data_IF_720644551982
#
_entry.id   IF_720644551982
#
_cell.length_a   1.000
_cell.length_b   1.000
_cell.length_c   1.000
_cell.angle_alpha   90.00
_cell.angle_beta   90.00
_cell.angle_gamma   90.00
#
_symmetry.space_group_name_H-M   'P 1'
#
loop_
_entity.id
_entity.type
_entity.pdbx_description
1 polymer ?
#
# COMPACT_ATOMS: atom_id res chain seq x y z
N UNK A 1 -6.76 -22.06 -0.36
CA UNK A 1 -7.88 -23.02 -1.73
C UNK A 1 -8.60 -22.83 -1.80
N UNK A 2 -9.42 -24.13 -0.73
CA UNK A 2 -10.97 -24.14 -1.04
C UNK A 2 -11.72 -23.51 -0.87
N UNK A 3 -11.94 -22.84 0.51
CA UNK A 3 -12.54 -21.44 0.47
C UNK A 3 -12.73 -20.25 -0.35
N UNK A 4 -11.45 -19.96 -0.75
CA UNK A 4 -11.47 -18.55 -1.00
C UNK A 4 -12.59 -18.26 -2.85
N UNK A 5 -11.73 -19.62 -3.58
CA UNK A 5 -12.61 -19.90 -4.62
C UNK A 5 -14.36 -20.86 -4.64
N UNK A 6 -14.14 -21.81 -3.67
CA UNK A 6 -16.04 -21.73 -3.26
C UNK A 6 -16.44 -20.96 -2.94
N UNK A 7 -16.42 -19.98 -2.06
CA UNK A 7 -17.35 -19.02 -2.01
C UNK A 7 -17.41 -17.21 -2.61
N UNK A 8 -16.45 -17.83 -3.61
CA UNK A 8 -16.52 -16.68 -4.51
C UNK A 8 -15.58 -15.23 -4.02
N UNK A 9 -14.30 -15.38 -3.39
CA UNK A 9 -13.86 -14.83 -2.86
C UNK A 9 -12.38 -13.83 -3.25
N UNK A 10 -12.25 -12.56 -3.36
CA UNK A 10 -10.65 -12.24 -4.13
C UNK A 10 -9.78 -12.45 -2.87
N UNK A 11 -8.59 -12.45 -3.02
CA UNK A 11 -7.28 -12.96 -2.40
C UNK A 11 -6.62 -11.63 -2.60
N UNK A 12 -5.93 -11.26 -1.73
CA UNK A 12 -4.67 -10.36 -1.29
C UNK A 12 -2.95 -11.23 -1.15
N UNK A 13 -2.65 -10.86 -2.37
CA UNK A 13 -1.33 -11.61 -2.82
C UNK A 13 0.06 -10.97 -1.87
N UNK A 14 0.02 -11.12 -0.46
CA UNK A 14 1.21 -10.82 0.09
C UNK A 14 2.75 -11.38 -0.33
N UNK A 15 3.67 -10.36 -0.59
CA UNK A 15 5.16 -10.80 -0.90
C UNK A 15 5.97 -9.87 0.05
N UNK A 16 7.03 -10.38 0.30
CA UNK A 16 7.88 -9.94 1.19
C UNK A 16 8.55 -8.29 -0.41
N UNK A 17 9.10 -7.25 0.08
CA UNK A 17 9.90 -6.23 -0.66
C UNK A 17 10.76 -6.70 -2.09
N UNK A 18 9.79 -7.16 -2.77
CA UNK A 18 11.11 -7.90 -3.81
C UNK A 18 9.99 -8.28 -5.14
N UNK A 19 9.81 -7.67 -5.76
CA UNK A 19 9.31 -7.81 -7.20
C UNK A 19 9.72 -9.51 -8.28
N UNK A 20 10.68 -9.76 -7.88
CA UNK A 20 10.29 -11.43 -8.20
C UNK A 20 9.63 -12.62 -7.16
N UNK A 21 9.42 -12.27 -6.21
CA UNK A 21 8.63 -12.66 -5.05
C UNK A 21 7.65 -12.78 -5.59
N UNK A 22 7.09 -11.19 -5.67
CA UNK A 22 5.57 -11.13 -6.18
C UNK A 22 5.31 -11.56 -7.29
N UNK A 23 5.74 -11.60 -8.31
CA UNK A 23 5.74 -12.08 -9.43
C UNK A 23 5.89 -13.84 -9.33
N UNK A 24 6.03 -14.51 -8.33
CA UNK A 24 5.99 -15.79 -8.16
C UNK A 24 4.87 -16.04 -7.55
N UNK A 25 4.24 -15.40 -6.75
CA UNK A 25 3.47 -15.53 -6.11
C UNK A 25 1.68 -15.24 -7.04
N UNK A 26 2.22 -14.47 -8.16
CA UNK A 26 0.96 -14.22 -8.98
C UNK A 26 1.30 -15.79 -9.70
N UNK A 27 2.21 -16.75 -10.32
CA UNK A 27 2.88 -17.35 -11.06
C UNK A 27 1.53 -18.69 -10.01
N UNK A 28 2.24 -18.80 -8.86
CA UNK A 28 1.35 -19.98 -8.13
C UNK A 28 -0.12 -20.15 -7.92
N UNK A 29 -0.54 -18.82 -7.71
CA UNK A 29 -2.08 -18.43 -7.44
C UNK A 29 -2.61 -18.80 -8.85
N UNK A 30 -2.20 -18.49 -10.15
CA UNK A 30 -2.32 -19.35 -11.58
C UNK A 30 -2.49 -20.51 -11.86
N UNK A 31 -1.17 -21.05 -11.48
CA UNK A 31 -1.14 -22.63 -11.36
C UNK A 31 -2.25 -23.39 -10.31
N UNK A 32 -2.96 -22.00 -9.21
CA UNK A 32 -3.64 -23.08 -8.25
C UNK A 32 -4.85 -22.76 -8.57
N UNK A 33 -5.36 -22.24 -10.25
CA UNK A 33 -6.33 -22.11 -10.42
C UNK A 33 -7.25 -21.34 -9.82
N UNK A 34 -6.63 -19.85 -9.52
CA UNK A 34 -7.48 -18.52 -8.90
C UNK A 34 -7.34 -17.69 -10.78
N UNK A 35 -8.61 -17.15 -10.89
CA UNK A 35 -8.20 -16.37 -11.59
C UNK A 35 -7.62 -14.84 -11.62
N UNK A 36 -6.85 -14.13 -12.17
CA UNK A 36 -5.58 -13.15 -12.27
C UNK A 36 -6.49 -11.53 -11.47
N UNK A 37 -8.00 -11.63 -12.12
CA UNK A 37 -8.83 -10.57 -11.64
C UNK A 37 -9.95 -10.55 -10.56
N UNK A 38 -9.08 -11.98 -9.52
CA UNK A 38 -9.60 -12.07 -8.38
C UNK A 38 -8.41 -11.89 -7.32
N UNK A 39 -7.44 -11.55 -7.54
CA UNK A 39 -5.92 -11.02 -7.08
C UNK A 39 -5.48 -9.43 -6.90
N UNK A 40 -5.27 -9.34 -5.44
CA UNK A 40 -4.19 -7.62 -5.76
C UNK A 40 -3.11 -8.25 -5.35
N UNK A 41 -2.43 -7.69 -5.75
CA UNK A 41 -0.81 -7.69 -5.01
C UNK A 41 -0.58 -6.97 -3.82
N UNK A 42 -0.06 -7.37 -3.06
CA UNK A 42 0.23 -6.61 -1.42
C UNK A 42 1.51 -6.65 -1.20
N UNK A 43 2.08 -5.86 -1.72
CA UNK A 43 3.97 -5.78 -1.71
C UNK A 43 3.67 -5.06 -0.18
N UNK A 44 4.23 -5.78 1.02
CA UNK A 44 4.79 -5.69 2.27
C UNK A 44 4.75 -3.92 2.15
N UNK A 45 4.00 -2.65 2.96
CA UNK A 45 4.21 -1.69 3.06
C UNK A 45 5.25 -1.36 4.45
N UNK A 46 5.58 0.18 4.13
CA UNK A 46 6.37 0.74 4.88
C UNK A 46 6.20 1.85 5.50
N UNK A 47 6.18 2.22 6.73
CA UNK A 47 6.00 3.54 7.41
C UNK A 47 6.79 4.72 6.36
N UNK A 48 6.63 5.96 6.40
CA UNK A 48 7.65 7.19 6.51
C UNK A 48 8.42 6.91 6.98
N UNK A 49 9.71 6.82 6.44
CA UNK A 49 11.02 7.39 7.63
C UNK A 49 11.55 5.66 7.74
N UNK A 50 11.15 4.73 7.57
CA UNK A 50 10.83 3.09 7.51
C UNK A 50 11.25 2.07 6.61
N UNK A 51 12.06 2.57 5.74
CA UNK A 51 12.11 2.22 4.33
C UNK A 51 11.29 2.05 3.32
N UNK A 52 10.48 3.15 3.25
CA UNK A 52 9.32 3.66 2.69
C UNK A 52 10.12 4.15 0.90
N UNK A 53 10.86 4.55 0.71
CA UNK A 53 11.64 4.77 -0.57
C UNK A 53 12.00 3.50 -1.28
N UNK A 54 12.60 2.19 -0.32
CA UNK A 54 12.93 1.47 -0.90
C UNK A 54 11.38 0.57 -1.96
N UNK A 55 10.47 0.70 -0.64
CA UNK A 55 9.42 0.10 -1.24
C UNK A 55 8.35 1.01 -2.05
N UNK A 56 8.66 2.03 -1.91
CA UNK A 56 7.94 2.68 -3.16
C UNK A 56 8.56 2.74 -4.55
N UNK A 57 10.06 2.37 -4.57
CA UNK A 57 10.21 2.08 -6.39
C UNK A 57 9.58 0.64 -6.63
N UNK A 58 9.47 -0.60 -5.18
CA UNK A 58 8.73 -1.63 -5.53
C UNK A 58 7.58 -1.52 -6.37
N UNK A 59 6.71 -0.53 -5.74
CA UNK A 59 5.46 -0.35 -6.34
C UNK A 59 5.49 0.00 -7.78
N UNK A 60 6.42 1.11 -7.92
CA UNK A 60 6.64 1.32 -9.39
C UNK A 60 6.97 0.45 -10.28
N UNK A 61 8.05 -0.01 -9.87
CA UNK A 61 8.69 -1.42 -10.70
C UNK A 61 7.68 -2.17 -11.37
N UNK A 62 6.00 -2.87 -10.59
CA UNK A 62 5.51 -3.36 -10.72
C UNK A 62 4.54 -2.76 -11.66
N UNK A 63 3.96 -1.21 -11.59
CA UNK A 63 3.48 -0.65 -12.07
C UNK A 63 3.55 -0.36 -13.91
N UNK A 64 4.97 0.01 -13.59
CA UNK A 64 6.13 -0.17 -14.79
C UNK A 64 5.82 -1.46 -15.78
N UNK A 65 6.35 -2.69 -14.91
CA UNK A 65 5.90 -4.03 -15.64
C UNK A 65 4.78 -4.44 -16.25
N UNK A 66 3.82 -4.06 -15.50
CA UNK A 66 2.55 -4.32 -15.64
C UNK A 66 2.05 -3.28 -16.80
N UNK A 67 2.53 -2.30 -17.07
CA UNK A 67 2.13 -1.25 -18.22
C UNK A 67 2.93 -1.45 -19.61
N UNK A 68 3.99 -1.99 -19.45
CA UNK A 68 5.09 -2.98 -20.22
C UNK A 68 4.53 -4.19 -20.79
N UNK A 69 3.41 -4.73 -20.71
CA UNK A 69 2.54 -5.96 -20.64
C UNK A 69 2.50 -7.03 -20.08
N UNK A 70 3.35 -7.35 -18.32
CA UNK A 70 3.53 -8.40 -17.77
C UNK A 70 2.73 -8.55 -17.37
N UNK A 71 1.56 -9.29 -18.08
CA UNK A 71 0.17 -9.45 -17.33
C UNK A 71 0.26 -10.25 -15.90
N UNK A 72 1.32 -10.94 -15.32
CA UNK A 72 1.37 -11.46 -13.90
C UNK A 72 1.39 -10.03 -12.86
N UNK A 73 2.46 -9.12 -13.10
CA UNK A 73 2.13 -7.80 -12.67
C UNK A 73 1.60 -6.87 -12.99
N UNK A 74 0.25 -6.87 -13.96
CA UNK A 74 -0.95 -5.73 -14.08
C UNK A 74 -1.85 -6.04 -13.42
N UNK A 75 -1.66 -6.43 -12.01
CA UNK A 75 -3.07 -6.62 -11.21
C UNK A 75 -2.71 -5.16 -10.07
N UNK A 76 -3.84 -4.93 -9.53
CA UNK A 76 -4.01 -4.33 -8.41
C UNK A 76 -3.21 -4.03 -7.36
N UNK A 77 -2.60 -2.75 -6.88
CA UNK A 77 -1.27 -2.86 -6.07
C UNK A 77 -2.41 -2.31 -4.50
N UNK A 78 -2.36 -3.05 -3.07
CA UNK A 78 -2.85 -2.40 -1.87
C UNK A 78 -1.50 -2.08 -1.22
N UNK A 79 -1.60 -0.81 -0.88
CA UNK A 79 -1.02 -0.61 0.40
C UNK A 79 -1.09 -0.40 1.63
N UNK A 80 -1.19 -0.97 3.00
CA UNK A 80 -1.24 -1.13 4.34
C UNK A 80 -0.41 -0.13 5.10
N UNK A 81 -1.17 1.20 4.63
CA UNK A 81 -0.29 2.45 5.69
C UNK A 81 -0.87 2.74 6.63
N UNK A 82 -1.75 2.77 7.26
CA UNK A 82 -2.68 2.50 8.69
C UNK A 82 -1.83 1.71 8.98
N UNK A 83 -1.52 0.55 9.44
CA UNK A 83 -1.45 -0.39 9.98
C UNK A 83 0.26 -0.24 10.51
N UNK A 84 1.33 0.40 9.26
CA UNK A 84 2.88 0.85 9.58
C UNK A 84 3.05 1.89 9.85
N UNK A 85 2.47 2.97 9.30
CA UNK A 85 2.13 3.95 10.23
C UNK A 85 2.41 4.33 11.62
N UNK A 86 1.25 3.45 12.51
CA UNK A 86 0.77 4.10 13.37
C UNK A 86 1.25 2.85 14.26
N UNK A 87 2.64 2.34 14.23
CA UNK A 87 3.94 1.35 14.76
C UNK A 87 4.97 2.26 15.58
N UNK A 88 5.70 3.56 14.35
CA UNK A 88 5.93 4.30 14.28
C UNK A 88 6.22 5.39 15.51
N UNK A 89 7.46 5.84 16.34
CA UNK A 89 7.28 6.87 17.30
C UNK A 89 6.79 8.19 16.50
N UNK A 90 7.14 8.54 15.36
CA UNK A 90 7.05 9.88 14.94
C UNK A 90 5.23 9.99 14.88
N UNK A 91 4.71 9.03 14.83
CA UNK A 91 3.61 8.77 14.66
C UNK A 91 2.61 8.41 16.24
N UNK A 92 3.21 8.25 17.29
CA UNK A 92 2.64 7.82 18.51
C UNK A 92 3.17 8.09 19.86
N UNK A 93 4.76 8.55 19.66
CA UNK A 93 4.96 9.71 21.15
C UNK A 93 4.54 10.64 21.32
N UNK A 94 4.09 11.41 22.27
CA UNK A 94 4.24 12.67 22.66
C UNK A 94 5.31 13.66 22.31
N UNK A 95 4.65 15.20 22.57
CA UNK A 95 5.88 16.23 22.89
C UNK A 95 6.95 16.04 23.63
N UNK A 96 6.53 14.98 25.41
CA UNK A 96 7.68 15.15 26.18
C UNK A 96 8.77 13.83 25.51
N UNK A 97 8.36 13.23 24.79
CA UNK A 97 8.99 12.00 24.40
C UNK A 97 9.87 12.30 23.14
N UNK A 98 9.36 13.22 22.19
CA UNK A 98 9.75 14.04 21.03
C UNK A 98 9.76 15.47 21.06
N UNK A 99 10.32 16.04 22.03
CA UNK A 99 10.29 17.71 21.80
C UNK A 99 11.14 18.82 20.58
N UNK A 100 9.99 19.35 20.03
CA UNK A 100 10.26 20.03 19.09
C UNK A 100 9.90 19.24 17.66
N UNK A 101 8.84 18.20 17.69
CA UNK A 101 8.15 17.94 16.52
C UNK A 101 6.76 18.13 16.25
N UNK A 102 6.30 19.36 16.80
CA UNK A 102 5.40 19.59 17.04
C UNK A 102 4.23 18.65 17.41
N UNK A 103 2.75 19.49 17.54
CA UNK A 103 1.73 18.07 18.16
C UNK A 103 1.86 16.98 17.92
N UNK A 104 1.24 15.43 18.43
CA UNK A 104 0.71 14.42 18.06
C UNK A 104 -0.28 14.39 17.67
N UNK A 105 -1.56 15.56 17.57
CA UNK A 105 -2.79 14.82 16.90
C UNK A 105 -2.17 15.50 15.21
N UNK A 106 -1.62 16.53 15.50
CA UNK A 106 -1.06 16.83 13.66
C UNK A 106 -0.55 15.80 13.26
N UNK A 107 1.08 15.24 13.86
CA UNK A 107 1.63 14.93 13.78
C UNK A 107 1.38 13.37 13.02
N UNK A 108 0.81 12.62 13.84
CA UNK A 108 0.36 10.96 13.31
C UNK A 108 -0.30 11.25 12.11
N UNK A 109 -1.47 12.04 12.07
CA UNK A 109 -2.36 12.24 10.97
C UNK A 109 -1.89 12.31 9.51
N UNK A 110 -0.19 13.46 9.76
CA UNK A 110 0.34 13.52 8.86
C UNK A 110 1.39 13.04 8.28
N UNK A 111 1.95 11.92 8.82
CA UNK A 111 2.74 10.95 8.84
C UNK A 111 2.14 10.08 8.28
N UNK A 112 0.47 9.87 8.19
CA UNK A 112 -0.12 8.65 7.81
C UNK A 112 -0.61 9.27 6.54
N UNK A 113 -0.57 10.51 5.96
CA UNK A 113 -0.91 11.02 4.65
C UNK A 113 0.37 10.74 4.15
N UNK A 114 1.15 11.53 4.23
CA UNK A 114 2.11 11.82 3.34
C UNK A 114 3.11 10.28 3.40
N UNK A 115 2.93 9.39 3.82
CA UNK A 115 2.79 7.95 3.56
C UNK A 115 2.18 7.12 2.10
N UNK A 116 0.58 7.48 2.31
CA UNK A 116 -0.45 7.26 1.94
C UNK A 116 -0.55 8.11 0.52
N UNK A 117 -0.14 9.29 0.39
CA UNK A 117 0.02 10.05 -0.62
C UNK A 117 1.21 9.60 -2.01
N UNK A 118 2.71 9.34 -1.00
CA UNK A 118 3.60 8.92 -1.61
C UNK A 118 3.11 7.37 -1.88
N UNK A 119 2.85 6.66 -1.81
CA UNK A 119 2.16 4.92 -1.92
C UNK A 119 1.07 5.39 -3.38
N UNK A 120 0.05 6.78 -3.14
CA UNK A 120 -0.72 6.40 -4.25
C UNK A 120 0.02 6.85 -5.34
N UNK A 121 1.27 7.93 -5.48
CA UNK A 121 1.88 8.29 -6.39
C UNK A 121 2.72 7.26 -6.82
N UNK A 122 3.25 6.43 -6.77
CA UNK A 122 4.10 4.64 -6.66
C UNK A 122 3.23 3.98 -7.40
N UNK A 123 1.72 4.60 -8.03
CA UNK A 123 0.79 3.37 -8.30
C UNK A 123 0.01 2.35 -7.61
N UNK A 124 0.01 2.46 -5.79
CA UNK A 124 -1.17 2.16 -5.44
C UNK A 124 -2.50 2.17 -5.51
N UNK A 125 -3.42 1.09 -5.79
CA UNK A 125 -4.74 1.37 -6.46
C UNK A 125 -5.66 0.95 -4.71
N UNK A 126 -5.20 0.65 -4.26
CA UNK A 126 -5.73 0.59 -2.60
C UNK A 126 -4.89 1.14 -1.25
N UNK A 127 -5.34 2.27 -0.89
CA UNK A 127 -5.01 2.19 0.40
C UNK A 127 -5.58 2.16 1.60
N UNK A 128 -5.23 1.49 2.77
CA UNK A 128 -6.05 1.12 3.97
C UNK A 128 -4.70 2.15 4.73
N UNK A 129 -6.08 2.96 5.79
CA UNK A 129 -5.70 3.87 6.37
C UNK A 129 -6.20 3.53 7.99
N UNK A 130 -5.88 4.08 8.87
CA UNK A 130 -6.08 3.97 10.36
C UNK A 130 -6.83 5.23 10.78
N UNK A 131 -6.35 6.64 10.57
CA UNK A 131 -7.10 7.84 11.19
C UNK A 131 -8.17 8.49 9.88
N UNK A 132 -9.43 8.90 10.63
CA UNK A 132 -10.41 9.49 9.83
C UNK A 132 -10.06 10.97 9.32
N UNK A 133 -8.93 11.74 9.73
CA UNK A 133 -8.71 12.89 8.79
C UNK A 133 -7.85 12.64 8.06
N UNK A 134 -7.25 11.66 8.09
CA UNK A 134 -6.05 11.17 6.99
C UNK A 134 -7.12 10.75 5.40
N UNK A 135 -8.30 9.81 5.82
CA UNK A 135 -8.70 9.40 4.63
C UNK A 135 -9.63 10.24 4.14
N UNK A 136 -10.12 11.61 5.00
CA UNK A 136 -10.52 13.12 4.58
C UNK A 136 -9.96 13.63 3.66
N UNK A 137 -8.51 13.72 3.92
CA UNK A 137 -7.47 14.39 3.24
C UNK A 137 -7.05 13.29 2.17
N UNK A 138 -6.71 11.99 2.32
CA UNK A 138 -6.82 11.38 0.79
C UNK A 138 -7.60 11.30 -0.14
N UNK A 139 -9.21 11.45 0.34
CA UNK A 139 -10.20 11.89 -0.49
C UNK A 139 -10.24 12.87 -1.63
N UNK A 140 -9.84 13.81 -0.52
CA UNK A 140 -9.87 15.22 -1.49
C UNK A 140 -8.86 14.99 -2.42
N UNK A 141 -7.69 14.74 -2.06
CA UNK A 141 -6.43 15.03 -2.78
C UNK A 141 -6.71 14.06 -4.19
N UNK A 142 -7.51 12.52 -3.51
CA UNK A 142 -7.51 11.94 -4.94
C UNK A 142 -8.75 12.72 -5.92
N UNK A 143 -9.60 13.42 -5.56
CA UNK A 143 -10.56 14.10 -6.37
C UNK A 143 -10.13 15.21 -6.96
N UNK A 144 -9.33 15.57 -6.65
CA UNK A 144 -8.19 16.65 -7.01
C UNK A 144 -7.42 16.36 -8.28
N UNK A 145 -6.58 15.30 -8.26
CA UNK A 145 -6.15 14.45 -9.00
C UNK A 145 -6.51 13.83 -10.28
N UNK A 146 -8.15 13.81 -10.19
CA UNK A 146 -8.86 13.51 -11.16
C UNK A 146 -9.89 14.04 -11.38
N UNK A 147 -9.61 15.25 -11.04
CA UNK A 147 -10.17 16.53 -11.98
C UNK A 147 -9.54 16.46 -13.06
N UNK A 148 -10.66 16.77 -14.32
CA UNK A 148 -10.27 17.01 -15.31
C UNK A 148 -10.84 18.52 -16.13
#
# INVERSE_FOLDING_TARGET
WAIGTADKHKVIAEAPVDINIGKQVNILLQDAGFSLEDVVMCQTTAALGYGFDYVFTIFERVRIAGLRGDKLMALPQIANVGWETWKVKEATQDEQALPGWGTLAQRGVLWETAAATGYLHAGADILTLAHPQSVAAMREAIDELMAN
#
